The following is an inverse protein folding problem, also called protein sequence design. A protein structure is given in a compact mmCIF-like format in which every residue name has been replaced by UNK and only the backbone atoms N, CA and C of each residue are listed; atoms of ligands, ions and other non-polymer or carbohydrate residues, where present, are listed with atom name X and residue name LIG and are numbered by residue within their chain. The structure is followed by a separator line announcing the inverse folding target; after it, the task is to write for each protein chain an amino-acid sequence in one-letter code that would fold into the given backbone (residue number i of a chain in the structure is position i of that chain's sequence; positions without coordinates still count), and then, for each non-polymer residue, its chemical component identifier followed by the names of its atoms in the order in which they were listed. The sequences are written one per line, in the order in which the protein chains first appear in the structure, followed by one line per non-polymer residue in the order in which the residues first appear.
data_IF_479247255621
#
_entry.id   IF_479247255621
#
_cell.length_a   1.000
_cell.length_b   1.000
_cell.length_c   1.000
_cell.angle_alpha   90.00
_cell.angle_beta   90.00
_cell.angle_gamma   90.00
#
_symmetry.space_group_name_H-M   'P 1'
#
loop_
_entity.id
_entity.type
_entity.pdbx_description
1 polymer ?
#
# COMPACT_ATOMS: atom_id res chain seq x y z
N UNK A 1 -23.99 -25.28 51.43
CA UNK A 1 -25.05 -26.20 50.16
C UNK A 1 -24.88 -25.34 49.39
N UNK A 2 -24.49 -24.98 48.28
CA UNK A 2 -25.27 -24.26 47.26
C UNK A 2 -25.85 -23.88 46.89
N UNK A 3 -27.15 -23.01 46.73
CA UNK A 3 -28.42 -23.11 45.73
C UNK A 3 -28.36 -22.66 44.27
N UNK A 4 -27.85 -23.58 43.56
CA UNK A 4 -27.75 -23.58 42.00
C UNK A 4 -28.61 -22.74 41.33
N UNK A 5 -30.11 -23.39 41.71
CA UNK A 5 -30.79 -22.77 41.00
C UNK A 5 -30.88 -20.76 41.17
N UNK A 6 -30.50 -20.22 42.09
CA UNK A 6 -30.85 -19.15 42.57
C UNK A 6 -29.60 -18.80 42.03
N UNK A 7 -28.07 -19.18 41.75
CA UNK A 7 -26.94 -18.84 41.14
C UNK A 7 -26.87 -18.83 40.15
N UNK A 8 -27.60 -19.90 38.91
CA UNK A 8 -27.70 -19.91 37.79
C UNK A 8 -28.79 -18.52 37.21
N UNK A 9 -29.81 -18.42 37.90
CA UNK A 9 -30.76 -17.35 37.64
C UNK A 9 -30.36 -15.94 37.79
N UNK A 10 -29.05 -15.78 38.78
CA UNK A 10 -28.28 -14.59 39.38
C UNK A 10 -27.34 -14.58 37.95
N UNK A 11 -26.45 -15.21 36.93
CA UNK A 11 -25.56 -15.53 36.45
C UNK A 11 -26.65 -15.11 34.96
N UNK A 12 -27.19 -15.52 34.60
CA UNK A 12 -28.55 -15.67 33.20
C UNK A 12 -28.86 -14.11 33.45
N UNK A 13 -29.46 -13.74 34.59
CA UNK A 13 -29.32 -12.15 34.47
C UNK A 13 -29.15 -11.03 34.16
N UNK A 14 -26.99 -10.99 34.37
CA UNK A 14 -26.42 -10.62 33.96
C UNK A 14 -26.29 -10.42 32.43
N UNK A 15 -26.63 -11.44 31.54
CA UNK A 15 -26.25 -11.57 30.32
C UNK A 15 -27.82 -10.99 29.24
N UNK A 16 -29.34 -11.63 29.93
CA UNK A 16 -30.66 -11.06 29.51
C UNK A 16 -31.06 -11.45 30.26
N UNK A 17 -32.43 -10.17 29.80
CA UNK A 17 -33.52 -10.54 30.71
C UNK A 17 -34.24 -12.55 30.58
N UNK A 18 -34.76 -12.94 31.31
CA UNK A 18 -35.54 -14.25 31.34
C UNK A 18 -36.94 -14.10 30.73
N UNK A 19 -36.84 -15.28 29.86
CA UNK A 19 -38.96 -15.53 29.39
C UNK A 19 -38.63 -14.26 28.25
N UNK A 20 -37.78 -13.87 27.64
CA UNK A 20 -38.27 -12.66 26.61
C UNK A 20 -39.16 -12.91 26.01
N UNK A 21 -38.87 -14.46 25.59
CA UNK A 21 -40.04 -15.10 24.37
C UNK A 21 -41.44 -14.92 24.98
N UNK A 22 -42.15 -14.75 26.08
CA UNK A 22 -43.25 -13.94 26.61
C UNK A 22 -43.41 -13.41 26.26
N UNK A 23 -42.48 -12.26 26.34
CA UNK A 23 -43.00 -10.97 26.38
C UNK A 23 -42.20 -9.92 25.31
N UNK A 24 -42.37 -9.99 24.12
CA UNK A 24 -41.75 -9.62 22.65
C UNK A 24 -41.52 -8.19 22.88
N UNK A 25 -42.43 -7.51 23.89
CA UNK A 25 -42.44 -5.92 23.62
C UNK A 25 -40.64 -5.30 24.86
N UNK A 26 -40.60 -6.26 25.27
CA UNK A 26 -39.56 -5.34 26.44
C UNK A 26 -38.16 -5.74 25.99
N UNK A 27 -38.01 -4.37 25.83
CA UNK A 27 -36.63 -3.95 25.44
C UNK A 27 -35.46 -4.08 26.38
N UNK A 28 -34.17 -5.30 25.89
CA UNK A 28 -33.41 -5.08 26.96
C UNK A 28 -32.48 -3.83 26.72
N UNK A 29 -31.88 -3.62 27.65
CA UNK A 29 -30.71 -2.00 27.80
C UNK A 29 -29.78 -2.74 27.53
N UNK A 30 -29.16 -1.71 26.10
CA UNK A 30 -27.39 -2.54 25.79
C UNK A 30 -26.89 -2.57 27.05
N UNK A 31 -26.05 -3.71 27.09
CA UNK A 31 -25.46 -4.15 28.14
C UNK A 31 -24.30 -2.91 28.58
N UNK A 32 -23.72 -2.40 29.74
CA UNK A 32 -22.51 -1.89 29.42
C UNK A 32 -21.42 -2.55 29.43
N UNK A 33 -20.82 -2.55 28.64
CA UNK A 33 -19.18 -2.73 28.23
C UNK A 33 -18.15 -2.62 29.88
N UNK A 34 -18.28 -3.03 30.55
CA UNK A 34 -17.59 -2.41 31.20
C UNK A 34 -16.50 -2.99 31.34
N UNK A 35 -15.53 -2.13 30.29
CA UNK A 35 -14.31 -2.64 29.89
C UNK A 35 -13.41 -1.99 31.58
N UNK A 36 -12.88 -3.35 32.13
CA UNK A 36 -11.79 -2.74 33.10
C UNK A 36 -10.70 -2.77 32.30
N UNK A 37 -9.98 -1.36 32.77
CA UNK A 37 -9.31 -0.95 31.91
C UNK A 37 -7.69 -2.20 32.68
N UNK A 38 -7.06 -2.20 31.12
CA UNK A 38 -6.16 -3.57 31.54
C UNK A 38 -5.39 -2.43 33.08
N UNK A 39 -4.56 -3.62 33.93
CA UNK A 39 -3.66 -3.46 35.01
C UNK A 39 -2.26 -2.65 34.28
N UNK A 40 -2.09 -1.48 34.43
CA UNK A 40 -0.57 -1.09 34.02
C UNK A 40 -0.66 0.02 33.34
N UNK A 41 -2.15 0.13 32.83
CA UNK A 41 -2.28 1.67 31.72
C UNK A 41 -2.79 2.24 32.84
N UNK A 42 -1.83 3.90 32.67
CA UNK A 42 -2.37 5.00 33.38
C UNK A 42 -3.42 5.53 32.89
N UNK A 43 -4.26 5.89 34.45
CA UNK A 43 -5.78 6.38 33.74
C UNK A 43 -5.32 7.90 33.53
N UNK A 44 -5.46 8.47 32.48
CA UNK A 44 -5.02 9.39 31.68
C UNK A 44 -6.20 10.59 32.08
N UNK A 45 -7.11 9.92 33.06
CA UNK A 45 -8.08 11.68 33.34
C UNK A 45 -7.20 11.79 34.69
N UNK A 46 -6.68 11.51 35.61
CA UNK A 46 -6.17 11.57 36.82
C UNK A 46 -4.46 12.02 36.33
N UNK A 47 -3.86 11.75 35.31
CA UNK A 47 -2.50 12.36 34.68
C UNK A 47 -1.99 13.58 35.02
N UNK A 48 -0.47 13.90 35.73
CA UNK A 48 0.03 14.87 35.94
C UNK A 48 -0.26 15.86 34.82
N UNK A 49 -0.11 17.34 35.26
CA UNK A 49 -0.38 18.15 34.08
C UNK A 49 1.05 18.09 33.00
N UNK A 50 2.26 17.87 33.97
CA UNK A 50 3.61 17.98 33.37
C UNK A 50 3.40 16.94 32.43
N UNK A 51 3.41 15.50 32.88
CA UNK A 51 3.09 14.19 32.08
C UNK A 51 2.34 14.27 30.86
N UNK A 52 0.94 14.99 30.83
CA UNK A 52 0.28 15.57 29.74
C UNK A 52 1.03 16.40 28.58
N UNK A 53 1.60 17.38 29.35
CA UNK A 53 2.54 18.39 28.39
C UNK A 53 3.53 17.71 27.44
N UNK A 54 4.35 16.49 28.51
CA UNK A 54 5.47 16.07 27.73
C UNK A 54 4.76 15.16 26.80
N UNK A 55 3.69 14.61 26.86
CA UNK A 55 2.32 13.77 26.12
C UNK A 55 2.18 14.22 25.02
N UNK A 56 1.63 15.66 24.50
CA UNK A 56 1.31 16.62 23.78
C UNK A 56 2.42 16.95 22.75
N UNK A 57 3.78 17.22 23.52
CA UNK A 57 4.76 17.87 22.86
C UNK A 57 5.33 16.96 22.16
N UNK A 58 5.70 15.35 22.42
CA UNK A 58 6.49 13.96 22.03
C UNK A 58 5.45 14.12 20.85
N UNK A 59 4.17 13.60 21.09
CA UNK A 59 3.10 13.56 19.24
C UNK A 59 3.26 14.17 19.13
N UNK A 60 3.53 15.76 19.42
CA UNK A 60 3.64 17.10 18.13
C UNK A 60 4.67 16.46 17.17
N UNK A 61 6.36 16.52 18.04
CA UNK A 61 7.00 16.05 17.08
C UNK A 61 6.78 14.64 16.17
N UNK A 62 6.07 13.58 16.75
CA UNK A 62 6.22 12.59 16.11
C UNK A 62 5.40 12.60 14.99
N UNK A 63 4.15 13.80 14.96
CA UNK A 63 3.33 13.68 13.77
C UNK A 63 3.47 14.63 13.01
N UNK A 64 4.76 15.56 13.88
CA UNK A 64 5.38 16.44 12.24
C UNK A 64 6.02 15.60 11.54
N UNK A 65 7.30 14.70 12.24
CA UNK A 65 8.20 14.23 11.52
C UNK A 65 7.89 13.26 10.84
N UNK A 66 6.26 11.93 10.69
CA UNK A 66 5.57 11.03 10.43
C UNK A 66 4.99 12.05 8.97
N UNK A 67 4.93 13.32 9.00
CA UNK A 67 4.12 13.85 7.62
C UNK A 67 5.33 14.44 7.11
N UNK A 68 6.56 15.14 7.50
CA UNK A 68 7.60 15.32 6.41
C UNK A 68 7.71 14.38 6.00
N UNK A 69 8.18 13.30 6.42
CA UNK A 69 9.20 12.26 5.85
C UNK A 69 7.84 11.00 5.07
N UNK A 70 6.76 11.22 5.18
CA UNK A 70 5.62 10.35 5.13
C UNK A 70 5.84 8.70 5.23
N UNK A 71 6.48 8.33 6.93
CA UNK A 71 6.64 7.31 7.33
C UNK A 71 5.62 6.41 7.71
N UNK A 72 5.53 5.46 7.39
CA UNK A 72 4.96 4.30 7.81
C UNK A 72 5.57 3.43 8.50
N UNK A 73 4.78 3.52 9.77
CA UNK A 73 5.56 2.89 11.15
C UNK A 73 5.09 1.42 11.37
N UNK A 74 4.21 1.33 10.91
CA UNK A 74 3.34 -0.27 10.76
C UNK A 74 4.13 -1.17 10.68
N UNK A 75 4.87 -1.45 9.49
CA UNK A 75 5.58 -3.02 9.01
C UNK A 75 6.63 -2.95 9.78
N UNK A 76 6.98 -1.98 10.66
CA UNK A 76 8.23 -1.87 12.04
C UNK A 76 7.78 -2.71 13.41
N UNK A 77 6.78 -2.06 13.83
CA UNK A 77 5.91 -2.25 15.21
C UNK A 77 5.71 -3.99 14.30
N UNK A 78 5.10 -4.23 13.40
CA UNK A 78 4.48 -5.96 12.65
C UNK A 78 6.04 -6.66 12.67
N UNK A 79 7.09 -6.31 12.66
CA UNK A 79 8.44 -6.53 12.40
C UNK A 79 8.53 -7.75 14.05
N UNK A 80 8.06 -6.88 15.24
CA UNK A 80 8.28 -7.14 16.48
C UNK A 80 7.24 -7.85 16.91
N UNK A 81 6.13 -7.88 16.41
CA UNK A 81 4.50 -8.53 16.75
C UNK A 81 4.46 -9.65 16.31
N UNK A 82 5.16 -10.79 16.48
CA UNK A 82 5.11 -12.27 15.59
C UNK A 82 3.42 -12.76 15.87
N UNK A 83 2.84 -12.48 16.90
CA UNK A 83 2.05 -12.48 17.12
C UNK A 83 0.44 -12.28 16.75
N UNK A 84 0.87 -10.76 15.94
CA UNK A 84 -0.36 -10.19 15.60
C UNK A 84 -1.05 -9.93 16.41
N UNK A 85 -0.86 -9.37 17.84
CA UNK A 85 -1.39 -9.08 19.08
C UNK A 85 -1.33 -7.56 19.12
N UNK A 86 -0.96 -6.49 18.20
CA UNK A 86 -0.54 -5.23 18.36
C UNK A 86 -0.51 -4.57 19.78
N UNK A 87 0.66 -5.58 19.83
CA UNK A 87 1.58 -5.56 21.54
C UNK A 87 3.12 -5.39 20.56
N UNK A 88 4.12 -4.67 21.92
CA UNK A 88 5.28 -4.77 21.63
C UNK A 88 5.93 -4.52 22.71
N UNK A 89 7.14 -4.72 23.13
CA UNK A 89 7.76 -4.58 24.55
C UNK A 89 8.12 -2.74 24.62
N UNK A 90 8.48 -2.35 25.75
CA UNK A 90 8.64 -0.90 25.85
C UNK A 90 10.11 -0.54 25.46
N UNK A 91 11.03 -1.46 25.50
CA UNK A 91 12.35 -1.33 25.05
C UNK A 91 12.38 -1.50 23.36
N UNK A 92 11.39 -2.45 22.45
CA UNK A 92 11.54 -2.02 21.06
C UNK A 92 11.03 -0.85 20.66
N UNK A 93 9.78 -0.43 21.33
CA UNK A 93 9.16 0.85 21.09
C UNK A 93 10.44 2.13 21.25
N UNK A 94 10.61 2.12 22.43
CA UNK A 94 12.84 3.24 22.28
C UNK A 94 13.57 2.73 21.62
N UNK A 95 13.60 1.63 21.35
CA UNK A 95 14.89 1.08 19.78
C UNK A 95 14.06 1.63 18.54
N UNK A 96 12.51 1.88 18.11
CA UNK A 96 12.09 2.44 17.01
C UNK A 96 12.06 4.12 17.11
N UNK A 97 11.67 4.53 18.32
CA UNK A 97 11.94 5.91 18.36
C UNK A 97 13.67 6.51 17.72
N UNK A 98 14.68 5.60 18.56
CA UNK A 98 16.20 6.11 17.95
C UNK A 98 16.17 6.01 16.64
N UNK A 99 15.77 4.58 16.18
CA UNK A 99 16.17 4.22 15.01
C UNK A 99 15.78 5.28 14.07
N UNK A 100 14.60 6.00 13.82
CA UNK A 100 14.07 6.62 13.38
C UNK A 100 14.34 8.67 13.30
N UNK A 101 15.76 8.76 14.02
CA UNK A 101 15.94 9.56 14.66
C UNK A 101 15.14 10.79 15.20
N UNK A 102 13.64 10.06 16.39
CA UNK A 102 13.55 11.43 16.64
C UNK A 102 13.55 12.18 17.37
N UNK A 103 13.94 13.36 18.00
CA UNK A 103 14.53 14.26 18.70
C UNK A 103 13.46 14.22 19.65
N UNK A 104 13.03 13.08 20.80
CA UNK A 104 12.22 13.28 21.70
C UNK A 104 13.12 12.90 23.15
N UNK A 105 13.11 14.08 24.55
CA UNK A 105 13.30 13.70 25.56
C UNK A 105 12.70 12.24 26.26
N UNK A 106 13.62 12.50 27.17
CA UNK A 106 13.34 10.65 27.67
C UNK A 106 12.12 10.53 28.69
N UNK A 107 11.66 12.20 29.04
CA UNK A 107 10.35 12.40 29.90
C UNK A 107 9.13 11.93 28.36
N UNK A 108 9.18 12.89 27.86
CA UNK A 108 8.32 13.07 26.68
C UNK A 108 8.14 11.08 26.23
N UNK A 109 8.82 10.37 26.10
CA UNK A 109 9.23 9.15 25.70
C UNK A 109 8.14 8.29 26.90
N UNK A 110 8.89 8.18 28.25
CA UNK A 110 8.24 7.82 29.10
C UNK A 110 6.67 8.13 29.33
N UNK A 111 5.87 9.49 28.78
CA UNK A 111 4.58 9.83 28.67
C UNK A 111 3.86 9.25 27.66
N UNK A 112 4.39 8.48 26.31
CA UNK A 112 3.67 7.85 25.36
C UNK A 112 3.71 6.86 26.14
N UNK A 113 4.56 6.22 26.28
CA UNK A 113 4.88 4.97 27.17
C UNK A 113 3.99 4.51 28.19
N UNK A 114 3.61 5.60 29.22
CA UNK A 114 2.77 5.52 30.12
C UNK A 114 1.15 5.37 29.89
N UNK A 115 0.81 6.02 28.53
CA UNK A 115 -0.04 6.07 27.91
C UNK A 115 -0.86 4.78 27.11
N UNK A 116 0.12 4.40 26.53
CA UNK A 116 -0.01 3.06 25.93
C UNK A 116 0.18 1.67 26.18
N UNK A 117 1.18 1.67 27.23
CA UNK A 117 1.52 0.90 27.75
C UNK A 117 0.60 -0.11 29.28
N UNK A 118 0.44 -1.42 29.05
CA UNK A 118 -0.16 -1.88 30.01
C UNK A 118 0.80 -3.53 30.24
N UNK A 119 0.38 -4.53 31.34
CA UNK A 119 1.07 -5.34 31.49
C UNK A 119 1.18 -6.51 30.79
N UNK A 120 0.73 -6.80 29.21
CA UNK A 120 0.97 -7.10 28.55
C UNK A 120 2.20 -6.62 27.18
N UNK A 121 2.31 -5.10 27.43
CA UNK A 121 3.22 -4.38 26.77
C UNK A 121 2.61 -3.09 25.75
N UNK A 122 3.31 -2.62 25.39
CA UNK A 122 3.23 -1.36 24.16
C UNK A 122 2.02 -1.71 23.18
N UNK A 123 0.92 -0.88 23.81
CA UNK A 123 -0.12 -1.18 22.68
C UNK A 123 0.19 -0.58 21.81
N UNK A 124 0.73 -0.47 20.23
CA UNK A 124 1.50 0.21 19.16
C UNK A 124 0.40 0.43 18.34
N UNK A 125 -0.89 -0.13 18.11
CA UNK A 125 -2.00 -0.12 17.29
C UNK A 125 -2.92 1.25 17.57
N UNK A 126 -3.07 1.28 18.78
CA UNK A 126 -4.16 2.09 19.76
C UNK A 126 -2.62 3.90 19.14
N UNK A 127 -1.28 3.05 19.57
CA UNK A 127 -0.37 4.68 19.87
C UNK A 127 -0.27 5.12 18.11
N UNK A 128 -0.54 3.71 17.17
CA UNK A 128 -0.19 4.95 15.45
C UNK A 128 -2.11 5.24 14.97
N UNK A 129 -2.93 4.56 15.87
CA UNK A 129 -3.96 5.35 15.36
C UNK A 129 -4.62 6.61 15.53
N UNK A 130 -3.62 6.74 17.03
CA UNK A 130 -3.93 8.45 17.51
C UNK A 130 -2.50 9.32 16.82
N UNK A 131 -1.92 8.26 16.34
CA UNK A 131 -0.53 9.43 15.52
C UNK A 131 -0.75 9.53 14.65
N UNK A 132 -0.69 8.88 13.58
CA UNK A 132 -1.71 9.08 12.31
C UNK A 132 -3.39 8.58 12.40
N UNK A 133 -4.10 8.76 12.25
CA UNK A 133 -5.35 8.42 12.19
C UNK A 133 -5.60 7.66 10.68
N UNK A 134 -5.80 6.70 10.29
CA UNK A 134 -5.87 6.25 9.38
C UNK A 134 -7.40 7.36 8.74
N UNK A 135 -7.31 8.35 7.45
CA UNK A 135 -7.72 8.95 7.48
C UNK A 135 -8.92 7.64 6.31
N UNK A 136 -10.21 7.34 6.57
CA UNK A 136 -10.80 6.48 5.82
C UNK A 136 -11.08 7.68 4.88
N UNK A 137 -10.60 7.65 3.79
CA UNK A 137 -10.38 8.13 2.38
C UNK A 137 -11.64 6.95 2.06
N UNK A 138 -13.30 7.53 2.38
CA UNK A 138 -14.20 6.64 1.55
C UNK A 138 -13.16 6.68 0.05
N UNK A 139 -13.37 5.21 -0.09
CA UNK A 139 -13.01 4.40 -1.27
C UNK A 139 -13.74 5.15 -2.34
N UNK A 140 -13.16 5.84 -2.79
CA UNK A 140 -14.22 6.63 -3.63
C UNK A 140 -14.11 5.83 -4.92
N UNK A 141 -15.24 4.82 -5.56
CA UNK A 141 -14.94 4.24 -6.59
C UNK A 141 -14.67 5.18 -7.75
N UNK A 142 -13.54 4.99 -8.22
CA UNK A 142 -12.94 5.83 -9.35
C UNK A 142 -12.41 5.06 -10.54
N UNK A 143 -13.45 4.11 -10.91
CA UNK A 143 -13.62 2.93 -11.50
C UNK A 143 -14.14 3.69 -13.29
N UNK A 144 -15.50 4.64 -12.85
CA UNK A 144 -15.35 5.25 -13.68
C UNK A 144 -14.55 6.06 -14.61
N UNK A 145 -13.77 6.65 -13.36
CA UNK A 145 -13.25 8.23 -14.31
C UNK A 145 -11.89 7.37 -14.82
N UNK A 146 -11.30 6.27 -14.19
CA UNK A 146 -10.04 5.30 -14.82
C UNK A 146 -10.50 5.28 -16.08
N UNK A 147 -11.94 4.43 -16.23
CA UNK A 147 -11.82 4.11 -17.58
C UNK A 147 -12.12 5.01 -18.51
N UNK A 148 -12.99 6.44 -18.37
CA UNK A 148 -13.10 7.64 -18.74
C UNK A 148 -11.54 8.36 -19.07
N UNK A 149 -10.49 7.84 -18.30
CA UNK A 149 -9.35 8.96 -18.87
C UNK A 149 -8.59 7.95 -19.92
N UNK A 150 -8.82 6.49 -19.76
CA UNK A 150 -8.40 5.74 -20.86
C UNK A 150 -8.46 6.05 -22.00
N UNK A 151 -10.06 5.74 -22.09
CA UNK A 151 -10.75 5.91 -23.32
C UNK A 151 -10.57 7.26 -24.05
N UNK A 152 -10.00 8.35 -23.17
CA UNK A 152 -9.94 9.30 -23.77
C UNK A 152 -8.58 9.45 -24.16
N UNK A 153 -7.25 9.17 -23.69
CA UNK A 153 -5.78 8.76 -23.78
C UNK A 153 -5.78 8.22 -25.33
N UNK A 154 -6.27 7.21 -25.33
CA UNK A 154 -6.39 5.85 -26.54
C UNK A 154 -7.14 6.87 -27.75
N UNK A 155 -8.46 7.17 -28.05
CA UNK A 155 -8.66 8.52 -28.13
C UNK A 155 -7.76 9.24 -29.14
N UNK A 156 -7.33 9.57 -28.72
CA UNK A 156 -6.46 11.18 -28.50
C UNK A 156 -5.28 10.32 -29.31
N UNK A 157 -4.36 9.44 -29.11
CA UNK A 157 -3.24 8.38 -29.53
C UNK A 157 -3.86 7.82 -30.84
N UNK A 158 -5.08 7.39 -31.13
CA UNK A 158 -5.65 7.58 -32.06
C UNK A 158 -5.84 8.34 -33.31
N UNK A 159 -6.13 9.43 -32.87
CA UNK A 159 -6.10 10.47 -33.65
C UNK A 159 -4.51 11.45 -33.55
N UNK A 160 -3.48 11.18 -32.85
CA UNK A 160 -2.37 11.93 -33.29
C UNK A 160 -1.61 10.60 -34.59
N UNK A 161 -2.20 9.48 -34.86
CA UNK A 161 -1.29 8.95 -35.55
C UNK A 161 -2.32 8.13 -36.98
N UNK A 162 -3.06 8.76 -37.25
CA UNK A 162 -2.99 8.35 -38.86
C UNK A 162 -2.76 10.06 -39.84
N UNK A 163 -1.67 9.83 -39.59
CA UNK A 163 -0.86 10.51 -41.03
C UNK A 163 -1.56 9.63 -42.01
N UNK A 164 -1.82 9.89 -43.15
CA UNK A 164 -2.12 9.11 -44.27
C UNK A 164 -0.65 8.31 -44.93
N UNK A 165 -0.07 6.94 -45.14
CA UNK A 165 0.64 6.20 -45.80
C UNK A 165 0.86 7.29 -46.81
N UNK A 166 1.86 8.70 -47.27
CA UNK A 166 1.86 9.17 -48.52
C UNK A 166 2.86 7.89 -49.51
N UNK A 167 1.88 7.12 -49.58
CA UNK A 167 2.13 5.73 -50.93
C UNK A 167 2.75 6.76 -51.93
N UNK A 168 4.15 7.80 -51.54
CA UNK A 168 4.68 7.47 -52.95
C UNK A 168 5.54 6.22 -53.79
N UNK A 169 5.37 6.47 -54.67
CA UNK A 169 5.61 4.84 -55.40
C UNK A 169 7.42 5.18 -55.04
N UNK A 170 7.33 3.64 -54.09
CA UNK A 170 8.71 3.49 -54.33
C UNK A 170 9.39 3.53 -55.43
N UNK A 171 9.43 3.20 -56.48
CA UNK A 171 10.10 3.17 -57.81
C UNK A 171 10.16 4.69 -57.72
N UNK A 172 9.56 6.03 -57.90
CA UNK A 172 9.47 7.16 -58.18
C UNK A 172 10.65 7.59 -56.86
N UNK A 173 10.75 7.24 -55.70
CA UNK A 173 11.61 7.53 -54.40
C UNK A 173 13.59 6.80 -55.04
N UNK A 174 13.20 5.75 -55.95
CA UNK A 174 14.54 5.06 -56.17
C UNK A 174 15.44 5.87 -56.66
N UNK A 175 14.30 6.32 -58.26
CA UNK A 175 14.69 7.00 -59.08
C UNK A 175 15.41 8.58 -58.62
N UNK A 176 14.53 8.86 -57.72
CA UNK A 176 15.50 10.44 -56.91
C UNK A 176 16.98 10.19 -56.51
N UNK A 177 16.67 8.79 -55.91
CA UNK A 177 17.99 9.17 -54.82
C UNK A 177 19.38 8.00 -55.93
N UNK A 178 19.10 7.90 -56.87
CA UNK A 178 19.27 7.57 -57.87
C UNK A 178 20.26 8.46 -58.56
N UNK A 179 19.43 9.35 -59.45
CA UNK A 179 19.66 10.83 -59.96
C UNK A 179 20.69 11.79 -58.78
N UNK A 180 20.07 11.96 -57.46
CA UNK A 180 21.07 12.79 -56.97
C UNK A 180 22.12 12.48 -56.27
N UNK A 181 22.84 10.72 -55.96
CA UNK A 181 23.96 10.26 -55.39
C UNK A 181 25.01 9.49 -56.37
N UNK A 182 25.30 10.27 -58.11
CA UNK A 182 26.17 9.87 -59.15
C UNK A 182 26.35 10.68 -60.25
N UNK A 183 26.73 11.65 -60.27
CA UNK A 183 26.94 12.26 -61.12
C UNK A 183 28.61 12.16 -61.86
N UNK A 184 29.01 10.65 -62.25
CA UNK A 184 30.35 10.60 -62.15
C UNK A 184 31.03 9.25 -62.44
N UNK A 185 30.13 8.06 -62.25
CA UNK A 185 31.27 6.33 -61.70
C UNK A 185 30.29 5.50 -62.78
N UNK A 186 30.45 5.74 -64.10
CA UNK A 186 29.84 4.62 -65.48
C UNK A 186 29.42 5.58 -66.57
N UNK A 187 30.55 5.52 -66.96
CA UNK A 187 30.59 5.89 -68.68
C UNK A 187 31.80 4.98 -68.87
N UNK A 188 31.45 4.25 -69.55
CA UNK A 188 31.88 3.06 -70.78
C UNK A 188 31.23 2.31 -70.91
N UNK A 189 30.73 2.24 -72.33
CA UNK A 189 30.31 1.50 -72.85
C UNK A 189 30.20 0.11 -73.74
N UNK A 190 29.83 -0.43 -74.87
CA UNK A 190 29.01 -1.20 -74.78
C UNK A 190 29.84 -2.74 -75.62
N UNK A 191 28.72 -4.06 -75.02
CA UNK A 191 28.38 -4.65 -76.34
C UNK A 191 28.15 -6.18 -76.23
N UNK A 192 26.71 -6.44 -76.78
CA UNK A 192 26.26 -7.37 -76.97
C UNK A 192 27.28 -8.93 -77.40
N UNK A 193 26.90 -9.55 -76.82
CA UNK A 193 26.95 -11.12 -77.22
C UNK A 193 25.67 -12.49 -76.33
N UNK A 194 25.12 -12.81 -76.44
CA UNK A 194 24.48 -14.27 -76.92
C UNK A 194 25.30 -14.91 -75.82
N UNK A 195 24.41 -16.15 -75.81
CA UNK A 195 25.07 -17.62 -75.42
C UNK A 195 23.49 -18.19 -74.47
N UNK A 196 22.82 -18.95 -74.20
CA UNK A 196 22.37 -19.82 -73.59
C UNK A 196 23.44 -21.47 -73.84
N UNK A 197 23.54 -21.91 -72.76
CA UNK A 197 23.82 -23.55 -72.40
C UNK A 197 24.74 -23.31 -71.36
N UNK A 198 24.97 -24.42 -70.07
CA UNK A 198 24.00 -25.74 -70.39
C UNK A 198 24.52 -26.03 -69.13
N UNK A 199 23.54 -26.54 -68.43
CA UNK A 199 24.37 -27.59 -67.32
C UNK A 199 25.41 -28.33 -66.57
N UNK A 200 24.92 -29.21 -65.56
CA UNK A 200 25.93 -30.21 -64.40
C UNK A 200 26.34 -29.59 -62.80
N UNK A 201 25.15 -30.36 -62.18
CA UNK A 201 25.35 -31.57 -60.93
C UNK A 201 26.75 -31.74 -60.50
N UNK A 202 26.62 -31.34 -58.89
CA UNK A 202 26.84 -32.74 -57.90
C UNK A 202 26.84 -31.98 -56.31
N UNK A 203 25.64 -32.53 -55.74
CA UNK A 203 26.10 -33.56 -55.43
C UNK A 203 27.39 -33.68 -53.60
N UNK A 204 27.38 -33.16 -52.62
CA UNK A 204 27.60 -34.07 -51.18
C UNK A 204 26.76 -33.72 -49.95
N UNK A 205 26.13 -34.43 -49.86
CA UNK A 205 25.84 -34.55 -48.10
C UNK A 205 26.97 -35.39 -47.51
N UNK A 206 27.00 -35.22 -46.35
CA UNK A 206 27.27 -35.68 -45.37
C UNK A 206 28.14 -35.53 -43.92
N UNK A 207 27.58 -36.00 -42.87
CA UNK A 207 26.70 -37.40 -42.15
C UNK A 207 27.35 -37.04 -40.44
N UNK A 208 26.30 -37.50 -39.83
CA UNK A 208 26.07 -37.98 -38.10
C UNK A 208 27.41 -37.61 -37.59
N UNK A 209 27.67 -37.70 -36.64
CA UNK A 209 27.54 -38.82 -35.64
C UNK A 209 26.84 -38.04 -34.25
#
# INVERSE_FOLDING_TARGET
MVNWIKFVNDVETVFTLPGLEKQPLTRVLPQEKFIQPKPGTADWLSVTEEMKQNYENGMGILRQKVNERRLDLTPNFAAFDFLHRGIVTTNNFRQLISMYSFCLSPAEIDAIISRYANDDGFNYLDFLNHLCPMKLEENEYKYPERLATSQRINKLSKEKTEMEPVMGDAEGIMDTLKAELLPGIFNSSPSSSRGASDKIIKLRSGNSV
#
